data_IF_423502366483
#
_entry.id   IF_423502366483
#
_cell.length_a   1.000
_cell.length_b   1.000
_cell.length_c   1.000
_cell.angle_alpha   90.00
_cell.angle_beta   90.00
_cell.angle_gamma   90.00
#
_symmetry.space_group_name_H-M   'P 1'
#
loop_
_entity.id
_entity.type
_entity.pdbx_description
1 polymer ?
#
# COMPACT_ATOMS: atom_id res chain seq x y z
N UNK A 1 13.31 -26.27 17.26
CA UNK A 1 12.67 -25.14 17.11
C UNK A 1 11.51 -25.63 15.94
N UNK A 2 10.58 -26.26 15.65
CA UNK A 2 10.17 -26.56 14.79
C UNK A 2 8.36 -26.22 14.35
N UNK A 3 7.87 -25.01 14.03
CA UNK A 3 6.73 -24.67 13.81
C UNK A 3 6.50 -23.78 12.64
N UNK A 4 7.39 -22.70 12.75
CA UNK A 4 7.17 -21.58 11.69
C UNK A 4 6.82 -22.09 10.24
N UNK A 5 6.80 -23.04 9.50
CA UNK A 5 7.24 -23.60 8.29
C UNK A 5 5.99 -24.30 7.53
N UNK A 6 5.19 -24.93 8.57
CA UNK A 6 3.78 -25.65 8.19
C UNK A 6 2.74 -24.62 8.31
N UNK A 7 2.42 -23.81 7.55
CA UNK A 7 1.16 -22.63 6.91
C UNK A 7 0.61 -22.74 5.68
N UNK A 8 -0.85 -22.92 5.86
CA UNK A 8 -1.15 -22.97 4.39
C UNK A 8 -0.96 -21.22 4.05
N UNK A 9 -0.41 -20.98 3.26
CA UNK A 9 -0.22 -20.36 2.11
C UNK A 9 -1.53 -19.51 1.92
N UNK A 10 -1.81 -18.27 2.13
CA UNK A 10 -3.05 -18.46 1.77
C UNK A 10 -3.55 -17.85 0.03
N UNK A 11 -4.31 -18.66 -0.16
CA UNK A 11 -4.46 -17.91 -2.20
C UNK A 11 -4.31 -16.62 -2.38
N UNK A 12 -3.86 -16.57 -3.39
CA UNK A 12 -4.18 -14.92 -4.18
C UNK A 12 -5.07 -14.03 -3.74
N UNK A 13 -5.27 -13.25 -2.98
CA UNK A 13 -6.22 -12.23 -2.22
C UNK A 13 -7.16 -12.66 -2.12
N UNK A 14 -7.49 -12.55 -0.67
CA UNK A 14 -8.41 -13.04 0.32
C UNK A 14 -10.07 -11.63 0.01
N UNK A 15 -10.18 -11.68 -1.24
CA UNK A 15 -11.32 -10.73 -1.59
C UNK A 15 -12.46 -12.01 -1.65
N UNK A 16 -12.62 -12.40 -0.89
CA UNK A 16 -13.94 -14.18 -0.68
C UNK A 16 -14.77 -13.90 -1.37
N UNK A 17 -15.33 -14.28 -2.34
CA UNK A 17 -16.81 -14.71 -2.17
C UNK A 17 -17.77 -14.52 -1.41
N UNK A 18 -18.40 -13.35 -1.52
CA UNK A 18 -19.39 -13.00 -0.27
C UNK A 18 -19.33 -11.16 0.02
N UNK A 19 -19.34 -10.57 -1.29
CA UNK A 19 -19.70 -9.25 -1.34
C UNK A 19 -21.63 -9.42 -1.69
N UNK A 20 -22.26 -9.74 -0.92
CA UNK A 20 -23.39 -10.00 -1.14
C UNK A 20 -23.79 -9.33 -2.67
N UNK A 21 -23.87 -9.79 -3.46
CA UNK A 21 -24.59 -8.84 -4.79
C UNK A 21 -25.28 -9.72 -4.95
N UNK A 22 -26.22 -8.21 -4.88
CA UNK A 22 -27.98 -8.11 -4.93
C UNK A 22 -28.14 -7.77 -6.51
N UNK A 23 -26.77 -8.08 -6.95
CA UNK A 23 -26.90 -7.53 -8.64
C UNK A 23 -27.25 -8.48 -9.13
N UNK A 24 -27.42 -8.72 -10.30
CA UNK A 24 -27.84 -9.64 -11.64
C UNK A 24 -26.32 -9.75 -11.98
N UNK A 25 -26.13 -11.31 -11.95
CA UNK A 25 -24.62 -11.72 -12.64
C UNK A 25 -24.27 -11.12 -14.14
N UNK A 26 -23.30 -11.24 -13.98
CA UNK A 26 -22.66 -10.71 -15.81
C UNK A 26 -23.44 -9.50 -16.32
N UNK A 27 -23.95 -8.64 -15.14
CA UNK A 27 -24.53 -7.39 -15.82
C UNK A 27 -23.46 -6.61 -15.67
N UNK A 28 -23.94 -5.00 -16.17
CA UNK A 28 -22.88 -4.03 -15.89
C UNK A 28 -22.85 -3.87 -14.57
N UNK A 29 -23.30 -3.58 -13.46
CA UNK A 29 -23.18 -3.53 -11.96
C UNK A 29 -22.30 -4.73 -11.43
N UNK A 30 -22.57 -6.05 -11.69
CA UNK A 30 -22.13 -7.09 -11.17
C UNK A 30 -20.36 -6.51 -11.81
N UNK A 31 -20.42 -6.46 -13.90
CA UNK A 31 -19.06 -6.55 -13.67
C UNK A 31 -18.38 -5.08 -13.29
N UNK A 32 -18.82 -3.97 -12.74
CA UNK A 32 -18.27 -2.95 -12.11
C UNK A 32 -17.76 -3.12 -11.36
N UNK A 33 -18.67 -3.65 -9.95
CA UNK A 33 -18.26 -3.96 -8.31
C UNK A 33 -17.01 -5.05 -8.56
N UNK A 34 -16.97 -6.11 -9.62
CA UNK A 34 -16.08 -6.78 -9.77
C UNK A 34 -14.88 -6.56 -10.37
N UNK A 35 -14.43 -5.58 -11.06
CA UNK A 35 -13.41 -4.93 -11.59
C UNK A 35 -12.06 -4.52 -10.54
N UNK A 36 -12.16 -4.53 -9.03
CA UNK A 36 -11.34 -4.60 -8.33
C UNK A 36 -11.03 -6.09 -8.37
N UNK A 37 -11.01 -6.96 -8.65
CA UNK A 37 -10.72 -8.47 -8.41
C UNK A 37 -9.77 -8.69 -9.39
N UNK A 38 -8.35 -9.41 -8.34
CA UNK A 38 -7.36 -9.15 -8.90
C UNK A 38 -6.58 -9.62 -10.45
N UNK A 39 -7.68 -10.51 -10.74
CA UNK A 39 -8.26 -11.48 -12.40
C UNK A 39 -8.69 -10.34 -13.44
N UNK A 40 -9.43 -9.08 -13.01
CA UNK A 40 -9.88 -7.85 -13.28
C UNK A 40 -9.36 -6.70 -13.53
N UNK A 41 -8.69 -6.24 -12.66
CA UNK A 41 -8.07 -5.00 -12.28
C UNK A 41 -6.36 -4.95 -12.96
N UNK A 42 -7.02 -4.45 -14.31
CA UNK A 42 -5.73 -4.89 -16.12
C UNK A 42 -6.61 -4.10 -16.99
N UNK A 43 -5.75 -3.48 -17.89
CA UNK A 43 -6.09 -2.29 -19.11
C UNK A 43 -7.41 -2.83 -19.80
N UNK A 44 -6.99 -4.47 -20.32
CA UNK A 44 -7.86 -5.28 -21.35
C UNK A 44 -8.89 -4.67 -20.57
N UNK A 45 -9.15 -6.01 -19.25
CA UNK A 45 -10.74 -5.79 -18.18
C UNK A 45 -11.64 -4.41 -18.43
N UNK A 46 -10.57 -3.61 -18.30
CA UNK A 46 -11.55 -2.38 -17.95
C UNK A 46 -11.74 -1.38 -19.25
N UNK A 47 -11.23 -1.83 -20.55
CA UNK A 47 -11.40 -1.40 -21.25
C UNK A 47 -12.52 -2.05 -22.33
N UNK A 48 -13.30 -3.44 -21.87
CA UNK A 48 -14.19 -4.06 -22.14
C UNK A 48 -15.16 -3.94 -21.58
N UNK A 49 -14.90 -3.08 -20.19
CA UNK A 49 -15.99 -2.22 -18.77
C UNK A 49 -16.69 -1.31 -19.69
N UNK A 50 -15.36 -0.77 -20.24
CA UNK A 50 -16.08 1.00 -20.65
C UNK A 50 -17.14 0.78 -21.89
N UNK A 51 -16.74 -0.25 -22.92
CA UNK A 51 -17.48 -0.53 -23.88
C UNK A 51 -18.87 -0.77 -23.55
N UNK A 52 -18.88 -1.53 -22.49
CA UNK A 52 -20.16 -2.13 -21.69
C UNK A 52 -21.32 -0.94 -21.78
N UNK A 53 -20.41 -0.12 -20.48
CA UNK A 53 -20.45 1.10 -20.01
C UNK A 53 -21.19 1.69 -20.96
N UNK A 54 -20.55 2.08 -21.85
CA UNK A 54 -20.69 3.40 -22.92
C UNK A 54 -22.57 2.68 -24.07
N UNK A 55 -22.09 1.45 -24.40
CA UNK A 55 -23.62 1.09 -24.58
C UNK A 55 -25.27 0.98 -23.87
N UNK A 56 -25.10 0.55 -22.39
CA UNK A 56 -26.02 1.00 -21.82
C UNK A 56 -25.76 2.31 -21.57
N UNK A 57 -25.20 3.57 -21.92
CA UNK A 57 -25.33 4.77 -21.94
C UNK A 57 -26.05 5.41 -23.32
N UNK A 58 -25.67 4.84 -24.48
CA UNK A 58 -26.43 5.00 -25.86
C UNK A 58 -27.83 4.44 -25.68
N UNK A 59 -28.43 3.94 -24.56
CA UNK A 59 -29.52 3.44 -24.68
C UNK A 59 -30.59 4.38 -23.74
N UNK A 60 -29.79 4.68 -22.64
CA UNK A 60 -30.14 5.03 -21.18
C UNK A 60 -29.35 6.45 -21.04
N UNK A 61 -28.83 7.80 -21.77
CA UNK A 61 -28.17 8.68 -21.81
C UNK A 61 -27.78 9.60 -20.83
N UNK A 62 -29.07 9.61 -19.83
CA UNK A 62 -29.68 10.22 -18.69
C UNK A 62 -29.13 9.20 -17.28
N UNK A 63 -29.22 8.03 -17.23
CA UNK A 63 -28.32 7.17 -16.31
C UNK A 63 -27.40 7.71 -15.52
N UNK A 64 -27.61 8.59 -14.58
CA UNK A 64 -26.83 8.75 -13.66
C UNK A 64 -25.50 7.97 -12.51
N UNK A 65 -25.81 6.21 -13.21
CA UNK A 65 -25.00 5.67 -12.06
C UNK A 65 -24.33 5.24 -13.24
N UNK A 66 -24.81 4.78 -14.53
CA UNK A 66 -23.81 5.11 -15.66
C UNK A 66 -22.78 5.08 -16.13
N UNK A 67 -23.46 6.99 -15.80
CA UNK A 67 -22.44 7.97 -16.04
C UNK A 67 -21.52 7.96 -15.36
N UNK A 68 -21.74 7.94 -13.90
CA UNK A 68 -20.63 7.86 -12.73
C UNK A 68 -19.65 6.53 -12.89
N UNK A 69 -20.22 5.26 -13.40
CA UNK A 69 -19.49 4.25 -13.44
C UNK A 69 -18.57 4.43 -14.74
N UNK A 70 -18.78 5.18 -16.06
CA UNK A 70 -17.99 5.61 -16.95
C UNK A 70 -16.80 6.46 -16.49
N UNK A 71 -17.44 7.85 -16.04
CA UNK A 71 -16.47 8.71 -15.04
C UNK A 71 -15.30 8.16 -14.50
N UNK A 72 -15.99 6.75 -13.94
CA UNK A 72 -14.99 6.17 -12.94
C UNK A 72 -13.30 5.27 -13.63
N UNK A 73 -14.46 4.24 -14.07
CA UNK A 73 -13.56 3.65 -15.12
C UNK A 73 -12.43 4.22 -15.72
N UNK A 74 -12.83 5.52 -16.63
CA UNK A 74 -12.33 6.09 -17.51
C UNK A 74 -10.74 6.39 -16.38
N UNK A 75 -10.65 7.27 -15.38
CA UNK A 75 -9.75 7.76 -14.65
C UNK A 75 -9.37 6.60 -13.86
N UNK A 76 -9.60 5.26 -13.81
CA UNK A 76 -8.91 4.36 -13.63
C UNK A 76 -7.77 3.34 -14.26
N UNK A 77 -8.01 3.43 -16.02
CA UNK A 77 -7.37 3.33 -16.69
C UNK A 77 -6.28 4.02 -17.53
N UNK A 78 -4.97 4.13 -16.94
CA UNK A 78 -3.93 5.01 -17.76
C UNK A 78 -4.68 5.76 -18.13
N UNK A 79 -5.89 6.76 -17.22
CA UNK A 79 -6.17 7.73 -17.69
C UNK A 79 -5.47 9.19 -18.53
N UNK A 80 -5.86 9.69 -19.52
CA UNK A 80 -5.16 11.13 -20.38
C UNK A 80 -5.75 12.33 -19.79
N UNK A 81 -5.07 13.43 -20.46
CA UNK A 81 -6.30 14.47 -20.28
C UNK A 81 -7.61 14.78 -20.39
N UNK A 82 -7.86 14.00 -21.52
CA UNK A 82 -9.13 13.98 -22.31
C UNK A 82 -9.84 13.01 -21.83
N UNK A 83 -9.51 11.91 -20.89
CA UNK A 83 -10.31 11.21 -20.05
C UNK A 83 -10.60 11.57 -19.20
N UNK A 84 -10.06 12.70 -18.58
CA UNK A 84 -10.32 13.38 -17.51
C UNK A 84 -11.29 14.74 -17.31
N UNK A 85 -11.20 15.41 -18.61
CA UNK A 85 -12.07 15.96 -19.45
C UNK A 85 -13.33 15.64 -19.71
N UNK A 86 -13.77 14.57 -20.49
CA UNK A 86 -14.76 13.38 -20.43
C UNK A 86 -15.56 12.99 -18.89
N UNK A 87 -14.42 12.65 -18.00
CA UNK A 87 -15.09 12.29 -16.74
C UNK A 87 -16.18 13.46 -16.19
N UNK A 88 -15.35 14.67 -16.20
CA UNK A 88 -16.02 15.82 -15.96
C UNK A 88 -16.99 16.03 -16.39
N UNK A 89 -17.19 16.04 -17.79
CA UNK A 89 -18.77 16.02 -18.62
C UNK A 89 -19.34 15.40 -18.30
N UNK A 90 -19.04 14.03 -17.78
CA UNK A 90 -19.78 12.99 -17.67
C UNK A 90 -20.53 13.09 -16.53
N UNK A 91 -19.93 13.35 -15.45
CA UNK A 91 -20.53 14.09 -13.88
C UNK A 91 -21.20 15.08 -13.33
N UNK A 92 -21.21 16.24 -14.63
CA UNK A 92 -21.55 17.61 -14.31
C UNK A 92 -23.53 17.34 -13.84
N UNK A 93 -23.46 17.89 -12.97
CA UNK A 93 -24.79 17.98 -12.17
C UNK A 93 -25.12 17.21 -11.64
N UNK A 94 -24.58 15.76 -11.23
CA UNK A 94 -24.47 14.82 -10.38
C UNK A 94 -25.21 15.09 -8.86
N UNK A 95 -26.14 14.01 -8.73
CA UNK A 95 -27.02 14.22 -7.55
C UNK A 95 -26.27 12.72 -6.79
N UNK A 96 -25.37 11.96 -7.24
CA UNK A 96 -24.79 11.03 -6.74
C UNK A 96 -23.99 11.24 -5.33
N UNK A 97 -23.97 11.16 -4.24
CA UNK A 97 -22.85 11.28 -3.40
C UNK A 97 -21.20 10.42 -3.97
N UNK A 98 -21.27 9.58 -4.43
CA UNK A 98 -20.00 9.16 -5.24
C UNK A 98 -19.62 10.09 -5.91
N UNK A 99 -20.82 10.19 -7.17
CA UNK A 99 -20.20 11.30 -8.34
C UNK A 99 -19.42 12.57 -7.73
N UNK A 100 -20.35 13.62 -6.45
CA UNK A 100 -19.72 14.33 -5.83
C UNK A 100 -18.29 14.06 -5.71
N UNK A 101 -18.05 13.12 -5.14
CA UNK A 101 -16.78 12.97 -4.59
C UNK A 101 -15.56 12.36 -5.62
N UNK A 102 -16.01 11.77 -6.74
CA UNK A 102 -15.00 11.78 -7.79
C UNK A 102 -14.93 13.28 -8.88
N UNK A 103 -16.23 13.88 -8.38
CA UNK A 103 -15.65 15.18 -8.88
C UNK A 103 -14.79 16.19 -8.50
N UNK A 104 -14.70 16.32 -7.34
CA UNK A 104 -13.52 16.56 -6.39
C UNK A 104 -12.00 16.17 -6.74
N UNK A 105 -11.91 15.11 -6.80
CA UNK A 105 -10.79 14.81 -7.37
C UNK A 105 -10.46 14.89 -8.73
N UNK A 106 -11.36 14.79 -9.76
CA UNK A 106 -11.36 15.68 -10.72
C UNK A 106 -10.93 17.24 -10.73
N UNK A 107 -11.43 17.97 -10.00
CA UNK A 107 -10.88 19.63 -9.85
C UNK A 107 -9.93 19.09 -9.31
N UNK A 108 -9.25 18.71 -8.40
CA UNK A 108 -8.03 18.77 -7.76
C UNK A 108 -6.82 18.20 -9.12
N UNK A 109 -7.35 17.16 -9.91
CA UNK A 109 -6.44 16.57 -10.62
C UNK A 109 -6.16 17.82 -11.84
N UNK A 110 -7.35 18.49 -12.55
CA UNK A 110 -7.47 19.97 -13.81
C UNK A 110 -6.56 20.51 -12.81
N UNK A 111 -6.71 20.93 -11.55
CA UNK A 111 -6.10 22.00 -11.29
C UNK A 111 -4.19 21.90 -10.84
N UNK A 112 -3.46 20.51 -10.94
CA UNK A 112 -2.80 20.01 -10.85
C UNK A 112 -1.70 19.92 -12.39
N UNK A 113 -2.34 19.71 -13.05
CA UNK A 113 -2.09 19.76 -14.02
C UNK A 113 -1.82 20.67 -15.29
N UNK A 114 -2.41 22.01 -14.78
CA UNK A 114 -1.99 23.41 -15.20
C UNK A 114 -0.23 23.76 -14.61
N UNK A 115 0.05 22.62 -14.09
CA UNK A 115 1.22 23.11 -13.05
C UNK A 115 2.36 22.46 -14.10
N UNK A 116 4.06 23.11 -14.38
CA UNK A 116 4.74 22.53 -14.95
C UNK A 116 5.25 21.39 -14.19
N UNK A 117 5.05 20.33 -14.99
CA UNK A 117 5.86 18.88 -15.01
C UNK A 117 7.40 18.18 -14.87
N UNK A 118 8.06 19.23 -15.61
CA UNK A 118 9.83 19.46 -16.50
C UNK A 118 10.13 19.36 -14.76
N UNK A 119 10.89 18.28 -14.83
CA UNK A 119 12.24 17.90 -13.75
C UNK A 119 11.54 16.90 -12.61
N UNK A 120 10.08 16.95 -12.59
CA UNK A 120 9.70 15.58 -11.44
C UNK A 120 10.10 14.72 -11.47
N UNK A 121 10.43 14.08 -10.19
CA UNK A 121 11.25 12.52 -9.99
C UNK A 121 10.47 11.78 -9.11
N UNK A 122 11.01 10.51 -9.41
CA UNK A 122 9.79 9.55 -8.77
C UNK A 122 10.79 8.94 -7.79
N UNK A 123 11.19 9.59 -6.75
CA UNK A 123 12.43 9.49 -5.85
C UNK A 123 12.27 7.76 -4.81
N UNK A 124 10.67 7.60 -4.76
CA UNK A 124 10.02 6.44 -3.78
C UNK A 124 9.45 5.89 -4.89
N UNK A 125 9.82 4.59 -4.33
CA UNK A 125 8.38 3.54 -4.95
C UNK A 125 8.16 2.37 -4.08
N UNK A 126 6.82 2.53 -3.66
CA UNK A 126 6.64 0.72 -2.93
C UNK A 126 6.36 -0.20 -4.23
N UNK A 127 6.44 -1.44 -3.96
CA UNK A 127 6.85 -2.69 -4.68
C UNK A 127 6.09 -3.99 -3.87
N UNK A 128 4.75 -4.04 -4.84
CA UNK A 128 4.05 -5.19 -4.21
C UNK A 128 5.03 -6.80 -5.48
N UNK A 129 5.83 -7.08 -4.34
CA UNK A 129 6.63 -8.05 -5.47
C UNK A 129 5.98 -9.23 -5.61
N UNK A 130 5.25 -9.91 -4.90
CA UNK A 130 4.44 -10.97 -5.06
C UNK A 130 3.26 -11.06 -3.97
N UNK A 131 1.96 -11.83 -4.39
CA UNK A 131 0.97 -11.97 -3.76
C UNK A 131 0.75 -12.78 -2.82
N UNK A 132 1.88 -13.12 -2.76
CA UNK A 132 1.30 -14.88 -1.75
C UNK A 132 1.60 -14.10 0.32
N UNK A 133 0.93 -14.53 0.94
CA UNK A 133 0.64 -13.97 2.19
C UNK A 133 0.26 -14.82 3.41
N UNK A 134 0.78 -15.00 4.39
CA UNK A 134 0.34 -16.22 5.42
C UNK A 134 -0.76 -15.18 6.05
N UNK A 135 -1.33 -14.45 6.20
CA UNK A 135 -2.57 -13.26 6.36
C UNK A 135 -3.28 -12.78 5.62
N UNK A 136 -4.59 -12.33 6.32
CA UNK A 136 -5.41 -11.84 5.46
C UNK A 136 -6.07 -10.55 6.39
N UNK A 137 -4.97 -9.81 6.44
CA UNK A 137 -5.30 -8.62 7.33
C UNK A 137 -6.62 -7.98 7.36
N UNK A 138 -7.20 -7.05 8.08
CA UNK A 138 -8.28 -5.97 7.98
C UNK A 138 -8.06 -5.09 7.56
N UNK A 139 -6.77 -4.87 7.63
CA UNK A 139 -6.12 -3.59 6.75
C UNK A 139 -5.06 -3.28 5.90
N UNK A 140 -5.16 -4.77 5.26
CA UNK A 140 -4.02 -4.89 3.91
C UNK A 140 -4.86 -4.00 2.63
N UNK A 141 -3.78 -3.42 2.70
CA UNK A 141 -3.50 -2.48 1.44
C UNK A 141 -2.69 -2.85 0.32
N UNK A 142 -2.33 -3.84 0.14
CA UNK A 142 -1.83 -4.32 -1.31
C UNK A 142 -2.91 -4.72 -2.48
N UNK A 143 -2.55 -4.09 -3.23
CA UNK A 143 -3.18 -4.28 -4.92
C UNK A 143 -2.96 -5.96 -4.97
N UNK A 144 -3.07 -6.68 -4.83
CA UNK A 144 -3.16 -7.50 -5.66
C UNK A 144 -3.05 -8.15 -7.13
N UNK A 145 -2.81 -8.25 -8.01
CA UNK A 145 -2.71 -9.29 -9.01
C UNK A 145 -2.91 -10.36 -9.45
N UNK A 146 -3.22 -10.72 -10.52
CA UNK A 146 -3.42 -12.10 -11.19
C UNK A 146 -2.05 -12.65 -11.27
N UNK A 147 -0.82 -12.25 -11.78
CA UNK A 147 0.26 -12.48 -12.39
C UNK A 147 1.58 -12.46 -11.29
N UNK A 148 2.62 -13.01 -11.80
CA UNK A 148 4.03 -13.15 -10.89
C UNK A 148 4.59 -12.75 -11.64
N UNK A 149 5.94 -11.83 -11.68
CA UNK A 149 6.72 -11.70 -12.14
C UNK A 149 8.14 -12.51 -12.29
N UNK A 150 8.62 -12.89 -12.78
CA UNK A 150 9.97 -13.30 -12.98
C UNK A 150 11.01 -12.37 -12.09
N UNK A 151 12.20 -13.23 -11.89
CA UNK A 151 13.12 -12.11 -11.25
C UNK A 151 14.18 -11.54 -12.26
N UNK A 152 14.21 -11.82 -13.72
CA UNK A 152 14.88 -11.00 -14.26
C UNK A 152 14.34 -10.26 -14.78
N UNK A 153 12.91 -9.81 -14.83
CA UNK A 153 11.96 -8.99 -15.11
C UNK A 153 11.75 -7.89 -13.77
N UNK A 154 11.93 -8.78 -12.68
CA UNK A 154 12.13 -8.04 -11.82
C UNK A 154 13.38 -6.67 -11.52
N UNK A 155 14.84 -7.71 -11.74
CA UNK A 155 16.00 -6.33 -12.26
C UNK A 155 15.88 -5.85 -13.14
N UNK A 156 15.52 -6.33 -14.34
CA UNK A 156 14.88 -5.06 -15.43
C UNK A 156 13.82 -3.86 -14.93
N UNK A 157 13.42 -3.70 -13.93
CA UNK A 157 12.34 -2.84 -13.46
C UNK A 157 13.25 -2.26 -12.56
N UNK A 158 14.02 -2.60 -11.86
CA UNK A 158 15.28 -2.05 -11.13
C UNK A 158 16.32 -1.15 -11.69
N UNK A 159 16.39 -1.56 -13.13
CA UNK A 159 17.18 -0.65 -13.59
C UNK A 159 16.79 0.19 -14.30
N UNK A 160 15.24 -0.23 -14.71
CA UNK A 160 14.82 1.28 -15.64
C UNK A 160 14.44 2.54 -14.11
N UNK A 161 14.22 2.00 -12.37
CA UNK A 161 13.81 3.35 -11.72
C UNK A 161 15.67 3.54 -11.42
N UNK A 162 16.44 2.77 -11.16
CA UNK A 162 17.92 3.10 -11.34
C UNK A 162 18.38 4.05 -12.36
N UNK A 163 17.63 4.06 -13.70
CA UNK A 163 18.43 4.80 -14.82
C UNK A 163 17.17 6.52 -14.38
N UNK A 164 15.96 6.13 -13.86
CA UNK A 164 15.13 7.63 -13.73
C UNK A 164 15.73 8.16 -12.62
N UNK A 165 16.29 7.74 -11.55
CA UNK A 165 16.83 8.37 -10.40
C UNK A 165 16.09 8.48 -9.21
N UNK A 166 15.12 7.21 -9.02
CA UNK A 166 14.67 6.33 -7.61
C UNK A 166 16.05 6.20 -6.65
N UNK A 167 15.71 6.71 -5.59
CA UNK A 167 16.45 6.61 -4.62
C UNK A 167 16.45 5.83 -3.46
N UNK A 168 14.93 5.10 -3.34
CA UNK A 168 14.17 4.83 -2.41
C UNK A 168 13.10 3.55 -2.92
N UNK A 169 13.52 2.21 -2.67
CA UNK A 169 12.42 1.24 -2.89
C UNK A 169 12.19 0.54 -1.55
N UNK A 170 10.64 0.47 -1.30
CA UNK A 170 10.45 -0.31 -0.64
C UNK A 170 9.68 -1.45 -0.86
N UNK A 171 10.27 -2.67 -0.78
CA UNK A 171 10.00 -4.14 -1.12
C UNK A 171 8.84 -4.09 -0.59
N UNK A 172 7.86 -4.84 -0.64
CA UNK A 172 6.38 -5.09 -0.01
C UNK A 172 5.85 -6.51 -0.86
N UNK A 173 4.31 -6.61 -0.60
CA UNK A 173 3.18 -7.44 -1.52
C UNK A 173 3.77 -8.54 -0.68
N UNK A 174 2.19 -9.04 -0.77
CA UNK A 174 2.00 -10.33 0.33
C UNK A 174 2.93 -10.39 1.14
N UNK A 175 3.71 -11.45 1.37
CA UNK A 175 4.92 -10.96 2.32
C UNK A 175 6.26 -11.12 1.16
N UNK A 176 7.14 -10.42 0.99
CA UNK A 176 8.37 -10.51 0.20
C UNK A 176 9.19 -11.58 0.49
N UNK A 177 8.64 -12.05 2.13
CA UNK A 177 9.82 -13.95 2.43
C UNK A 177 9.20 -14.76 1.69
N UNK A 178 7.92 -14.88 1.47
CA UNK A 178 7.61 -16.00 0.11
C UNK A 178 7.94 -15.66 -0.76
N UNK A 179 8.58 -15.43 -1.43
CA UNK A 179 9.17 -14.84 -2.99
C UNK A 179 10.73 -15.54 -2.29
N UNK A 180 10.85 -16.39 -2.84
CA UNK A 180 12.59 -16.89 -3.05
C UNK A 180 13.17 -16.23 -3.32
N UNK A 181 13.80 -15.81 -4.39
CA UNK A 181 14.23 -15.00 -4.69
C UNK A 181 14.68 -13.53 -4.84
N UNK A 182 13.77 -12.87 -3.47
CA UNK A 182 13.23 -11.33 -2.76
C UNK A 182 15.31 -11.10 -2.36
N UNK A 183 16.02 -11.59 -1.95
CA UNK A 183 17.31 -11.36 -1.41
C UNK A 183 18.31 -10.71 -2.92
N UNK A 184 18.00 -11.81 -4.16
CA UNK A 184 19.10 -10.92 -5.02
C UNK A 184 17.96 -9.53 -5.70
N UNK A 185 17.10 -9.90 -5.30
CA UNK A 185 16.27 -8.14 -5.84
C UNK A 185 16.82 -6.94 -5.12
N UNK A 186 17.32 -7.04 -3.57
CA UNK A 186 17.43 -6.40 -2.98
C UNK A 186 19.20 -5.81 -3.07
N UNK A 187 19.72 -7.43 -3.38
CA UNK A 187 21.37 -6.67 -4.01
C UNK A 187 21.79 -6.30 -5.24
N UNK A 188 20.32 -6.25 -6.23
CA UNK A 188 20.61 -5.62 -6.82
C UNK A 188 20.29 -4.23 -7.25
N UNK A 189 19.09 -3.86 -6.89
CA UNK A 189 18.96 -2.77 -6.29
C UNK A 189 19.69 -1.90 -5.63
N UNK A 190 20.55 -2.39 -4.14
CA UNK A 190 21.61 -1.80 -3.31
C UNK A 190 22.79 -1.69 -4.48
N UNK A 191 22.96 -2.57 -5.36
CA UNK A 191 24.33 -2.33 -6.62
C UNK A 191 23.78 -1.23 -7.32
N UNK A 192 22.92 -0.94 -7.78
CA UNK A 192 22.36 0.01 -8.72
C UNK A 192 22.25 1.75 -8.02
N UNK A 193 22.53 1.51 -6.46
CA UNK A 193 22.71 2.93 -5.53
C UNK A 193 21.51 3.13 -5.11
N UNK A 194 20.09 1.92 -5.16
CA UNK A 194 19.00 2.40 -4.53
C UNK A 194 19.12 1.90 -2.96
N UNK A 195 18.25 2.67 -2.04
CA UNK A 195 18.41 2.01 -0.76
C UNK A 195 16.72 1.19 -0.31
N UNK A 196 16.86 0.09 -0.29
CA UNK A 196 15.73 -0.87 0.11
C UNK A 196 15.60 -1.00 1.16
N UNK A 197 14.11 -1.08 1.22
CA UNK A 197 13.54 -1.16 2.65
C UNK A 197 12.61 -2.82 2.38
N UNK A 198 12.43 -3.34 3.56
CA UNK A 198 11.84 -4.77 3.00
C UNK A 198 10.12 -3.98 4.36
N UNK A 199 8.85 -4.32 3.45
CA UNK A 199 7.91 -4.51 4.56
C UNK A 199 7.80 -6.00 4.26
N UNK A 200 7.43 -6.55 5.48
CA UNK A 200 7.54 -8.35 5.51
C UNK A 200 6.45 -8.05 6.98
N UNK A 201 6.00 -9.67 6.67
CA UNK A 201 4.87 -9.87 8.01
C UNK A 201 6.44 -10.45 9.17
N UNK A 202 7.40 -10.55 8.46
CA UNK A 202 8.46 -11.22 9.83
C UNK A 202 8.29 -12.59 10.19
N UNK A 203 7.16 -13.29 9.49
CA UNK A 203 6.18 -14.62 10.05
C UNK A 203 7.24 -15.57 9.87
N UNK A 204 8.17 -15.50 8.62
CA UNK A 204 8.82 -16.69 8.39
C UNK A 204 9.88 -15.55 7.76
N UNK A 205 10.43 -15.44 9.28
CA UNK A 205 11.67 -14.58 8.72
C UNK A 205 12.85 -16.11 9.51
N UNK A 206 13.97 -16.12 9.57
CA UNK A 206 14.96 -16.96 10.20
C UNK A 206 15.87 -16.20 10.13
N UNK A 207 17.52 -16.17 11.14
CA UNK A 207 18.76 -15.89 10.83
C UNK A 207 19.27 -15.75 9.21
N UNK A 208 18.71 -17.37 8.58
CA UNK A 208 19.76 -17.05 7.38
C UNK A 208 19.03 -15.84 6.24
N UNK A 209 17.56 -15.83 6.18
CA UNK A 209 17.24 -14.83 5.78
C UNK A 209 17.59 -13.98 5.87
N UNK A 210 17.52 -13.41 7.07
CA UNK A 210 18.01 -12.21 7.76
C UNK A 210 19.40 -11.87 6.93
N UNK A 211 20.75 -12.80 7.31
CA UNK A 211 21.68 -12.60 6.72
C UNK A 211 22.08 -12.34 5.23
N UNK A 212 21.03 -12.77 4.41
CA UNK A 212 21.05 -12.72 3.01
C UNK A 212 20.42 -11.26 2.81
N UNK A 213 19.29 -10.78 3.99
CA UNK A 213 19.25 -9.20 3.87
C UNK A 213 19.72 -8.23 4.13
N UNK A 214 21.08 -8.46 4.53
CA UNK A 214 21.78 -7.32 5.41
C UNK A 214 22.20 -6.18 4.85
N UNK A 215 22.14 -6.13 3.46
CA UNK A 215 22.47 -4.99 2.34
C UNK A 215 20.91 -3.99 2.38
N UNK A 216 19.73 -4.37 3.36
CA UNK A 216 18.49 -3.55 3.37
C UNK A 216 19.16 -1.94 3.88
N UNK A 217 18.42 -0.90 4.19
CA UNK A 217 18.66 0.25 4.70
C UNK A 217 17.39 0.29 5.76
N UNK A 218 16.51 -0.50 5.62
CA UNK A 218 15.32 -0.87 6.66
C UNK A 218 14.70 -1.87 6.78
N UNK A 219 14.57 -2.40 7.80
CA UNK A 219 13.57 -3.74 7.78
C UNK A 219 12.51 -3.68 9.04
N UNK A 220 11.11 -3.68 8.13
CA UNK A 220 9.93 -3.08 8.97
C UNK A 220 8.90 -4.11 9.19
N UNK A 221 8.77 -4.40 10.75
CA UNK A 221 7.90 -5.74 11.20
C UNK A 221 6.98 -5.15 11.94
N UNK A 222 5.69 -5.85 11.93
CA UNK A 222 4.15 -5.12 12.45
C UNK A 222 4.06 -5.79 13.72
N UNK A 223 3.63 -4.52 14.48
CA UNK A 223 2.77 -5.12 15.93
C UNK A 223 1.75 -4.25 15.64
N UNK A 224 0.66 -4.80 15.89
CA UNK A 224 -0.65 -4.50 16.03
C UNK A 224 -1.56 -4.43 17.30
N UNK A 225 -0.69 -5.14 18.28
CA UNK A 225 -1.08 -5.62 19.73
C UNK A 225 -0.53 -6.39 20.46
N UNK A 226 -0.40 -6.26 21.99
CA UNK A 226 0.64 -6.93 22.95
C UNK A 226 -0.31 -8.10 23.20
N UNK A 227 -1.14 -8.82 22.88
CA UNK A 227 -1.62 -10.33 22.64
C UNK A 227 -1.75 -10.81 21.62
N UNK A 228 -1.54 -12.18 21.49
CA UNK A 228 -2.19 -12.90 20.52
C UNK A 228 -3.22 -13.26 19.88
N UNK A 229 -4.52 -12.94 20.75
CA UNK A 229 -5.62 -12.13 20.42
C UNK A 229 -5.48 -11.07 19.42
N UNK A 230 -5.21 -9.98 20.03
CA UNK A 230 -4.99 -8.73 19.70
C UNK A 230 -4.70 -8.61 17.96
N UNK A 231 -3.31 -8.96 18.22
CA UNK A 231 -2.64 -9.67 16.72
C UNK A 231 -3.63 -10.51 15.97
N UNK A 232 -4.07 -11.24 16.50
CA UNK A 232 -5.01 -12.08 15.41
C UNK A 232 -5.73 -11.50 14.85
N UNK A 233 -6.75 -10.89 15.46
CA UNK A 233 -7.96 -9.88 15.37
C UNK A 233 -8.25 -9.10 14.11
N UNK A 234 -6.73 -8.56 14.36
CA UNK A 234 -6.47 -7.56 13.26
C UNK A 234 -5.89 -8.33 12.13
N UNK A 235 -4.82 -8.84 11.96
CA UNK A 235 -3.58 -9.68 11.08
C UNK A 235 -4.64 -10.99 10.57
N UNK A 236 -5.60 -11.44 11.10
CA UNK A 236 -6.78 -12.75 10.58
C UNK A 236 -5.68 -14.32 10.09
N UNK A 237 -4.32 -14.48 11.26
CA UNK A 237 -3.72 -15.59 10.80
C UNK A 237 -4.70 -16.40 11.81
N UNK A 238 -4.64 -17.44 10.83
CA UNK A 238 -4.72 -19.00 11.68
C UNK A 238 -3.32 -19.15 12.87
N UNK A 239 -2.69 -19.01 12.68
CA UNK A 239 -1.28 -19.27 14.03
C UNK A 239 -1.93 -18.73 15.14
N UNK A 240 -2.26 -19.52 16.05
CA UNK A 240 -2.84 -18.88 17.50
C UNK A 240 -2.03 -18.37 18.44
N UNK A 241 -0.45 -18.27 17.83
CA UNK A 241 0.79 -17.64 18.66
C UNK A 241 1.46 -16.12 17.72
N UNK A 242 0.71 -16.08 16.77
CA UNK A 242 1.54 -15.05 16.03
C UNK A 242 1.78 -13.95 17.03
N UNK A 243 1.70 -13.59 18.07
CA UNK A 243 1.82 -12.51 18.69
C UNK A 243 3.70 -13.15 18.80
N UNK A 244 3.91 -14.07 19.96
CA UNK A 244 5.41 -14.85 20.03
C UNK A 244 6.36 -14.79 18.93
N UNK A 245 5.26 -15.09 17.54
CA UNK A 245 6.09 -15.40 16.92
C UNK A 245 6.87 -14.07 15.76
N UNK A 246 6.25 -12.76 15.86
CA UNK A 246 6.30 -11.86 15.75
C UNK A 246 7.75 -10.85 16.54
N UNK A 247 7.28 -11.28 17.66
CA UNK A 247 8.47 -10.93 18.81
C UNK A 247 9.76 -12.17 18.73
N UNK A 248 9.43 -13.01 18.17
CA UNK A 248 10.59 -13.84 18.26
C UNK A 248 11.34 -13.22 17.13
N UNK A 249 10.94 -12.55 15.91
CA UNK A 249 11.62 -11.71 15.09
C UNK A 249 12.16 -10.74 14.72
N UNK A 250 11.74 -9.85 15.87
CA UNK A 250 12.52 -9.07 16.75
C UNK A 250 13.58 -9.50 17.52
N UNK A 251 13.57 -10.36 18.20
CA UNK A 251 14.41 -10.57 18.85
C UNK A 251 15.53 -11.27 18.28
N UNK A 252 15.17 -12.00 16.73
CA UNK A 252 16.26 -12.65 15.88
C UNK A 252 17.04 -11.16 15.29
N UNK A 253 16.59 -9.93 15.06
CA UNK A 253 17.19 -8.47 14.69
C UNK A 253 18.11 -7.83 16.00
N UNK A 254 17.55 -8.35 17.00
CA UNK A 254 18.64 -7.69 18.33
C UNK A 254 19.70 -8.88 18.41
N UNK A 255 19.41 -9.90 18.53
CA UNK A 255 20.74 -11.12 18.57
C UNK A 255 21.82 -10.78 17.34
N UNK A 256 21.36 -10.69 16.41
CA UNK A 256 22.35 -10.38 15.25
C UNK A 256 22.44 -8.89 14.91
N UNK A 257 22.25 -7.94 15.93
CA UNK A 257 22.60 -6.74 16.06
C UNK A 257 21.98 -5.65 14.82
N UNK A 258 20.75 -5.98 14.03
CA UNK A 258 20.58 -5.20 12.89
C UNK A 258 19.67 -4.51 13.52
N UNK A 259 20.50 -3.14 13.36
CA UNK A 259 20.31 -2.09 14.04
C UNK A 259 19.16 -0.77 13.40
N UNK A 260 18.89 -1.56 12.36
CA UNK A 260 17.80 -0.53 11.52
C UNK A 260 16.45 -1.08 11.56
N UNK A 261 15.84 -1.73 12.36
CA UNK A 261 14.25 -2.07 12.55
C UNK A 261 13.34 -0.93 13.15
N UNK A 262 12.63 -0.94 11.84
CA UNK A 262 11.33 -0.13 11.76
C UNK A 262 10.27 -0.97 12.37
N UNK A 263 9.64 -0.76 13.38
CA UNK A 263 8.02 -1.25 13.69
C UNK A 263 7.23 -0.07 13.18
N UNK A 264 5.75 -1.18 12.13
CA UNK A 264 5.09 -0.72 12.08
C UNK A 264 3.65 -1.03 12.62
N UNK A 265 2.52 0.02 13.05
CA UNK A 265 1.41 -0.45 13.77
C UNK A 265 0.17 0.50 12.99
N UNK A 266 -0.61 -0.67 12.40
CA UNK A 266 -1.65 0.13 11.96
C UNK A 266 -3.08 0.58 12.92
N UNK A 267 -3.09 1.76 13.64
CA UNK A 267 -4.23 2.38 14.72
C UNK A 267 -5.45 1.82 14.35
N UNK A 268 -5.96 1.18 14.48
CA UNK A 268 -7.54 1.63 14.79
C UNK A 268 -8.70 1.71 15.99
N UNK A 269 -9.77 1.83 15.84
CA UNK A 269 -10.68 1.51 16.87
C UNK A 269 -10.34 0.63 17.82
N UNK A 270 -9.97 -0.77 17.82
CA UNK A 270 -9.82 -2.21 18.78
C UNK A 270 -8.39 -1.88 19.08
N UNK A 271 -7.27 -1.40 18.29
CA UNK A 271 -6.16 -1.02 19.54
C UNK A 271 -5.90 0.27 19.88
N UNK A 272 -6.51 1.22 19.42
CA UNK A 272 -6.14 2.50 20.29
C UNK A 272 -6.02 2.75 21.64
N UNK A 273 -6.37 1.88 22.57
CA UNK A 273 -6.00 1.84 24.05
C UNK A 273 -4.85 1.23 24.13
N UNK A 274 -4.79 0.36 23.30
CA UNK A 274 -2.91 -0.35 23.43
C UNK A 274 -1.94 0.42 23.00
N UNK A 275 -2.15 1.55 22.17
CA UNK A 275 -1.02 1.79 21.97
C UNK A 275 0.44 1.92 22.62
N UNK A 276 0.13 2.55 24.45
CA UNK A 276 1.40 2.44 25.23
C UNK A 276 2.01 1.15 25.59
N UNK A 277 1.10 0.21 25.70
CA UNK A 277 1.59 -0.90 25.81
C UNK A 277 2.26 -1.69 24.14
N UNK A 278 2.05 -1.33 23.60
CA UNK A 278 2.56 -1.39 22.20
C UNK A 278 4.10 -0.74 22.19
N UNK A 279 3.89 0.82 22.32
CA UNK A 279 5.23 1.59 22.39
C UNK A 279 6.58 0.78 23.42
N UNK A 280 5.88 0.44 24.81
CA UNK A 280 6.62 -0.30 25.71
C UNK A 280 7.36 -1.56 25.30
N UNK A 281 6.23 -2.22 24.68
CA UNK A 281 7.23 -3.62 24.00
C UNK A 281 7.45 -3.47 22.59
N UNK A 282 7.65 -2.40 21.82
CA UNK A 282 8.41 -1.88 20.89
C UNK A 282 9.87 -1.57 21.24
N UNK A 283 9.87 -0.61 22.33
CA UNK A 283 10.99 -0.22 22.40
C UNK A 283 11.51 -0.64 23.76
N UNK A 284 11.73 -1.91 24.09
CA UNK A 284 12.08 -2.99 24.57
C UNK A 284 12.97 -3.60 24.02
N UNK A 285 12.65 -3.52 22.50
CA UNK A 285 14.03 -4.52 21.33
C UNK A 285 14.64 -2.99 20.96
N UNK A 286 16.18 -3.11 20.94
CA UNK A 286 17.53 -3.08 20.94
C UNK A 286 17.80 -2.31 19.38
N UNK A 287 16.81 -3.15 18.33
CA UNK A 287 16.80 -3.23 16.86
C UNK A 287 16.16 -2.10 16.35
N UNK A 288 15.05 -1.59 17.60
CA UNK A 288 13.78 -0.79 16.78
C UNK A 288 14.62 -0.06 16.82
N UNK A 289 14.69 1.23 15.69
CA UNK A 289 15.66 2.53 15.41
C UNK A 289 14.27 3.54 15.20
N UNK A 290 13.26 3.00 14.40
CA UNK A 290 11.81 4.01 14.58
C UNK A 290 10.46 3.03 14.93
N UNK A 291 9.51 4.01 15.02
CA UNK A 291 8.13 3.32 15.51
C UNK A 291 7.19 3.92 14.40
N UNK A 292 6.17 3.60 13.68
CA UNK A 292 5.84 4.27 12.64
C UNK A 292 4.20 3.83 13.01
N UNK A 293 3.36 4.66 13.52
CA UNK A 293 1.85 4.48 13.94
C UNK A 293 0.83 4.60 12.34
N UNK A 294 0.36 4.02 12.26
CA UNK A 294 -0.77 4.55 10.65
C UNK A 294 -1.66 4.73 10.97
N UNK A 295 -2.64 5.61 10.55
CA UNK A 295 -4.06 5.49 11.12
C UNK A 295 -4.45 4.37 10.07
N UNK A 296 -5.72 3.38 10.20
CA UNK A 296 -6.44 2.50 9.36
C UNK A 296 -7.11 3.57 8.68
N UNK A 297 -6.83 2.41 7.09
CA UNK A 297 -7.27 3.45 6.23
C UNK A 297 -8.41 2.51 5.53
N UNK A 298 -8.83 1.25 5.96
CA UNK A 298 -10.04 1.48 5.57
C UNK A 298 -10.22 1.05 3.73
N UNK A 299 -9.23 0.88 2.91
CA UNK A 299 -9.42 1.02 1.60
C UNK A 299 -9.58 -0.86 1.16
N UNK A 300 -10.29 -0.85 0.46
CA UNK A 300 -11.27 -2.20 0.28
C UNK A 300 -12.07 -2.86 1.31
N UNK A 301 -12.54 -2.00 2.44
CA UNK A 301 -13.03 -2.35 3.20
C UNK A 301 -14.54 -2.43 3.62
N UNK A 302 -15.22 -3.29 3.67
CA UNK A 302 -16.83 -3.13 3.91
C UNK A 302 -17.17 -2.07 4.70
N UNK A 303 -18.30 -1.72 4.44
CA UNK A 303 -19.01 -0.79 5.40
C UNK A 303 -19.09 -1.08 6.56
N UNK A 304 -19.21 -2.67 7.32
CA UNK A 304 -19.32 -2.99 8.39
C UNK A 304 -17.86 -2.78 9.27
N UNK A 305 -17.06 -3.72 8.36
CA UNK A 305 -15.48 -3.28 8.70
C UNK A 305 -15.24 -1.77 8.78
N UNK A 306 -15.65 -0.87 7.85
CA UNK A 306 -15.14 0.37 8.36
C UNK A 306 -16.21 1.12 9.93
N UNK A 307 -17.02 1.12 9.89
CA UNK A 307 -17.62 1.35 11.12
C UNK A 307 -16.96 0.36 12.28
N UNK A 308 -16.30 -0.50 12.61
CA UNK A 308 -15.50 -1.83 13.40
C UNK A 308 -14.45 -0.89 13.56
N UNK A 309 -13.43 -0.35 12.75
CA UNK A 309 -11.81 -0.20 12.82
C UNK A 309 -11.68 1.29 12.48
N UNK A 310 -12.87 2.23 11.94
CA UNK A 310 -11.93 3.24 11.31
C UNK A 310 -11.99 4.19 13.00
N UNK A 311 -10.97 5.20 12.84
CA UNK A 311 -10.37 5.70 13.90
C UNK A 311 -10.40 7.16 13.74
N UNK A 312 -11.04 8.02 15.27
CA UNK A 312 -11.22 9.33 14.79
C UNK A 312 -9.25 9.98 14.79
N UNK A 313 -9.17 10.99 14.20
CA UNK A 313 -7.84 11.33 13.80
C UNK A 313 -7.01 12.24 15.10
N UNK A 314 -8.37 12.77 15.50
CA UNK A 314 -7.99 13.73 17.07
C UNK A 314 -7.87 13.09 18.06
N UNK A 315 -8.12 11.79 18.39
CA UNK A 315 -8.02 11.41 19.41
C UNK A 315 -6.84 10.35 18.74
N UNK A 316 -6.34 9.80 18.17
CA UNK A 316 -5.45 9.03 17.59
C UNK A 316 -3.86 10.07 17.68
N UNK A 317 -4.00 11.14 16.56
CA UNK A 317 -3.13 12.84 16.98
C UNK A 317 -2.75 12.99 18.83
N UNK A 318 -4.36 12.57 19.44
CA UNK A 318 -3.85 12.84 21.02
C UNK A 318 -2.98 11.63 21.85
N UNK A 319 -3.02 10.38 21.71
CA UNK A 319 -2.71 9.26 22.41
C UNK A 319 -1.37 9.20 21.52
N UNK A 320 -0.73 9.30 20.28
CA UNK A 320 0.27 9.81 19.89
C UNK A 320 1.44 10.85 20.31
N UNK A 321 0.63 11.90 20.43
CA UNK A 321 1.41 13.30 21.33
C UNK A 321 1.96 12.70 22.51
N UNK A 322 0.84 11.93 23.71
CA UNK A 322 1.03 11.58 24.82
C UNK A 322 2.28 10.59 25.00
N UNK A 323 2.47 9.76 23.91
CA UNK A 323 3.59 8.26 23.69
C UNK A 323 4.32 9.35 24.03
N UNK A 324 4.49 10.19 22.86
CA UNK A 324 5.85 11.11 22.20
C UNK A 324 6.34 11.51 23.18
N UNK A 325 5.68 12.00 24.50
CA UNK A 325 5.75 13.15 25.35
C UNK A 325 6.84 11.88 26.92
N UNK A 326 6.52 10.70 26.38
CA UNK A 326 7.06 9.68 27.28
C UNK A 326 8.08 9.35 26.81
N UNK A 327 8.30 9.16 25.27
CA UNK A 327 9.33 9.02 25.23
C UNK A 327 9.79 9.93 23.71
N UNK A 328 10.91 10.86 24.89
CA UNK A 328 11.35 11.82 23.62
C UNK A 328 12.64 11.26 22.90
N UNK A 329 13.07 10.38 23.38
CA UNK A 329 14.59 9.35 22.81
C UNK A 329 14.41 8.91 22.01
N UNK A 330 12.72 8.44 21.55
CA UNK A 330 12.92 7.47 19.99
C UNK A 330 12.15 8.70 19.54
N UNK A 331 11.77 7.47 18.04
CA UNK A 331 11.35 8.35 17.12
C UNK A 331 9.99 7.75 16.52
N UNK A 332 9.32 8.70 16.78
CA UNK A 332 8.01 8.03 16.39
C UNK A 332 7.20 8.86 15.37
N UNK A 333 6.74 8.40 13.99
CA UNK A 333 5.87 8.62 13.25
C UNK A 333 4.25 8.40 13.27
N UNK A 334 3.38 9.45 13.17
CA UNK A 334 2.23 9.30 13.12
C UNK A 334 1.69 9.33 11.46
N UNK A 335 1.44 8.38 10.84
CA UNK A 335 0.85 8.72 9.57
C UNK A 335 -0.39 8.72 8.90
N UNK A 336 -1.14 9.68 9.30
CA UNK A 336 -2.37 9.82 8.86
C UNK A 336 -2.99 9.21 7.53
N UNK A 337 -4.01 8.77 7.43
CA UNK A 337 -4.77 8.41 6.19
C UNK A 337 -5.08 9.42 5.20
N UNK A 338 -5.58 10.51 5.66
CA UNK A 338 -5.54 11.94 4.65
C UNK A 338 -4.32 11.88 3.57
N UNK A 339 -2.97 12.25 4.85
CA UNK A 339 -1.84 12.40 4.31
C UNK A 339 -1.05 11.50 3.55
N UNK A 340 -2.07 10.53 3.56
CA UNK A 340 -1.16 9.20 2.47
C UNK A 340 -2.22 8.78 1.04
N UNK A 341 -2.86 9.60 1.06
CA UNK A 341 -3.62 9.80 -0.36
C UNK A 341 -2.52 10.13 -1.52
N UNK A 342 -2.69 9.30 -2.49
CA UNK A 342 -1.63 9.39 -3.78
C UNK A 342 -0.25 9.89 -3.47
N UNK A 343 0.50 9.30 -2.31
CA UNK A 343 1.21 9.18 -1.89
C UNK A 343 2.41 8.18 -2.75
N UNK A 344 1.59 6.89 -3.44
CA UNK A 344 2.18 6.03 -3.80
C UNK A 344 2.41 5.83 -5.01
N UNK A 345 3.81 5.10 -5.53
CA UNK A 345 4.02 4.47 -6.75
C UNK A 345 4.25 3.10 -6.59
N UNK A 346 3.17 2.55 -6.77
CA UNK A 346 3.28 1.44 -6.36
C UNK A 346 3.01 0.00 -7.32
N UNK A 347 3.84 -0.39 -7.68
CA UNK A 347 4.29 -1.28 -8.38
C UNK A 347 3.48 -2.45 -8.25
N UNK A 348 2.81 -3.27 -8.61
CA UNK A 348 2.32 -4.84 -8.24
C UNK A 348 3.06 -5.71 -8.42
N UNK A 349 2.81 -6.87 -8.72
CA UNK A 349 3.21 -8.20 -9.11
C UNK A 349 3.51 -8.34 -10.09
N UNK A 350 2.53 -8.07 -11.02
CA UNK A 350 2.58 -8.18 -12.88
C UNK A 350 3.22 -7.05 -13.00
N UNK A 351 3.86 -6.08 -12.49
CA UNK A 351 4.47 -5.21 -13.12
C UNK A 351 4.08 -4.07 -13.26
N UNK A 352 2.43 -3.89 -13.18
CA UNK A 352 1.29 -2.79 -13.01
C UNK A 352 1.85 -1.83 -12.34
N UNK A 353 1.89 -0.44 -13.00
CA UNK A 353 1.65 -0.03 -11.71
C UNK A 353 0.84 1.35 -11.46
N UNK A 354 0.45 1.35 -10.07
CA UNK A 354 -1.02 1.75 -9.41
C UNK A 354 -0.84 2.84 -8.32
N UNK A 355 -1.92 4.07 -8.64
CA UNK A 355 -1.62 4.67 -7.02
C UNK A 355 -3.45 4.92 -6.62
N UNK A 356 -3.55 5.42 -5.22
CA UNK A 356 -4.40 5.28 -4.92
C UNK A 356 -5.05 6.30 -4.38
N UNK A 357 -6.20 6.71 -4.13
CA UNK A 357 -7.05 7.47 -3.45
C UNK A 357 -6.92 7.08 -1.81
N UNK A 358 -7.86 8.39 -0.96
CA UNK A 358 -8.78 7.99 0.10
C UNK A 358 -10.02 7.00 -0.02
N UNK A 359 -10.23 6.98 -1.19
CA UNK A 359 -11.68 6.07 -1.28
C UNK A 359 -11.48 4.76 -1.08
N UNK A 360 -12.27 3.97 -0.48
CA UNK A 360 -12.71 2.32 -0.90
C UNK A 360 -12.29 1.94 -1.87
N UNK A 361 -12.51 2.64 -2.91
CA UNK A 361 -12.84 1.67 -4.34
C UNK A 361 -11.48 2.46 -5.54
N UNK A 362 -10.93 3.76 -4.98
CA UNK A 362 -10.40 4.73 -5.50
C UNK A 362 -8.64 4.29 -5.90
N UNK A 363 -8.61 3.08 -6.85
CA UNK A 363 -7.39 2.35 -7.26
C UNK A 363 -7.19 2.79 -8.89
N UNK A 364 -6.25 3.30 -8.94
CA UNK A 364 -5.99 3.90 -10.26
C UNK A 364 -4.87 3.51 -11.44
N UNK A 365 -4.97 2.72 -12.67
CA UNK A 365 -3.82 2.42 -12.99
C UNK A 365 -2.75 2.85 -14.23
N UNK A 366 -1.91 3.33 -13.73
CA UNK A 366 -0.94 4.38 -14.40
C UNK A 366 -0.02 3.71 -15.81
N UNK A 367 0.45 2.56 -15.80
CA UNK A 367 0.99 2.03 -16.45
C UNK A 367 1.49 0.49 -16.30
N UNK A 368 2.29 0.04 -16.98
CA UNK A 368 3.00 -1.16 -16.65
C UNK A 368 4.68 -1.13 -16.93
N UNK A 369 5.58 -1.42 -16.01
CA UNK A 369 7.21 -1.06 -16.00
C UNK A 369 7.72 -1.74 -17.07
N UNK A 370 7.01 -3.54 -17.10
CA UNK A 370 7.36 -4.56 -18.51
C UNK A 370 7.23 -3.96 -19.58
N UNK A 371 6.20 -2.81 -20.14
CA UNK A 371 5.88 -2.46 -21.51
C UNK A 371 6.15 -0.86 -21.91
N UNK A 372 5.74 -0.52 -20.80
CA UNK A 372 6.38 1.36 -20.76
C UNK A 372 7.64 2.08 -20.02
N UNK A 373 7.72 2.84 -20.29
CA UNK A 373 8.99 3.92 -20.06
C UNK A 373 8.11 4.94 -18.74
N UNK A 374 8.89 4.66 -17.74
CA UNK A 374 8.89 5.63 -16.63
C UNK A 374 8.34 7.11 -17.30
N UNK A 375 8.77 7.77 -17.94
CA UNK A 375 8.35 8.93 -18.53
C UNK A 375 6.87 8.93 -19.39
N UNK A 376 6.54 7.83 -19.70
CA UNK A 376 5.31 7.83 -20.76
C UNK A 376 4.46 8.18 -18.95
N UNK A 377 4.56 7.09 -18.06
CA UNK A 377 3.41 6.73 -16.80
C UNK A 377 3.87 8.37 -16.15
N UNK A 378 4.94 9.34 -15.91
CA UNK A 378 4.87 10.17 -15.76
C UNK A 378 3.85 11.53 -16.25
N UNK A 379 3.29 11.42 -17.47
CA UNK A 379 1.94 11.98 -18.31
C UNK A 379 0.87 11.83 -17.49
N UNK A 380 0.88 10.86 -16.62
CA UNK A 380 -1.06 10.67 -16.29
C UNK A 380 -1.42 11.31 -15.57
N UNK A 381 -2.70 12.47 -15.61
CA UNK A 381 -2.90 13.48 -15.21
C UNK A 381 -2.80 13.12 -13.01
N UNK A 382 -3.38 11.84 -12.84
CA UNK A 382 -3.71 11.22 -11.55
C UNK A 382 -2.66 11.81 -10.54
N UNK A 383 -1.60 11.29 -11.21
CA UNK A 383 -0.26 11.79 -10.17
C UNK A 383 -0.10 12.99 -9.70
N UNK A 384 0.09 12.69 -7.75
CA UNK A 384 0.57 14.14 -7.56
C UNK A 384 1.73 14.11 -7.02
N UNK A 385 2.59 15.01 -7.62
CA UNK A 385 4.07 14.70 -7.06
C UNK A 385 4.09 15.73 -5.78
N UNK A 386 3.64 16.66 -5.35
CA UNK A 386 3.66 17.19 -4.03
C UNK A 386 3.16 15.75 -2.89
N UNK A 387 1.47 15.03 -3.00
CA UNK A 387 1.72 13.89 -2.46
C UNK A 387 3.16 13.15 -2.20
N UNK A 388 3.25 12.82 -3.71
CA UNK A 388 4.55 11.82 -3.29
C UNK A 388 5.85 12.23 -2.60
N UNK A 389 5.91 13.61 -2.49
CA UNK A 389 7.23 14.32 -2.25
C UNK A 389 6.91 13.98 0.01
N UNK A 390 6.07 13.92 -0.04
CA UNK A 390 5.42 14.10 1.46
C UNK A 390 5.86 12.63 2.28
N UNK A 391 5.79 11.33 1.93
CA UNK A 391 6.04 10.03 2.30
C UNK A 391 6.91 10.05 3.27
N UNK A 392 6.51 8.78 4.31
CA UNK A 392 7.74 8.85 5.74
C UNK A 392 8.82 8.11 5.05
N UNK A 393 10.38 8.89 5.67
CA UNK A 393 11.70 8.70 4.76
C UNK A 393 11.53 7.07 5.07
N UNK A 394 12.27 6.50 3.72
CA UNK A 394 12.37 4.86 3.92
C UNK A 394 13.26 4.01 4.86
N UNK A 395 14.75 5.23 4.88
CA UNK A 395 15.69 5.01 6.05
C UNK A 395 15.05 5.41 7.55
N UNK A 396 15.26 4.85 8.76
CA UNK A 396 15.05 5.97 9.70
C UNK A 396 16.15 6.85 10.23
N UNK A 397 15.84 7.68 10.76
CA UNK A 397 17.16 8.93 10.90
C UNK A 397 18.44 8.25 11.95
N UNK A 398 19.49 8.20 11.43
CA UNK A 398 20.24 7.72 12.49
C UNK A 398 20.61 8.35 13.43
N UNK A 399 20.34 7.44 14.97
CA UNK A 399 20.47 8.34 16.09
C UNK A 399 21.89 9.03 16.09
N UNK A 400 21.05 10.22 16.63
CA UNK A 400 22.88 11.44 16.12
C UNK A 400 23.60 10.44 17.06
N UNK A 401 24.85 10.48 16.43
CA UNK A 401 26.27 10.77 16.66
C UNK A 401 26.37 12.07 17.24
N UNK A 402 25.69 11.95 18.89
CA UNK A 402 26.61 13.50 19.75
C UNK A 402 26.02 14.28 19.71
N UNK A 403 25.80 15.45 20.89
CA UNK A 403 25.49 16.89 20.43
C UNK A 403 26.20 17.49 19.69
N UNK A 404 26.06 18.25 18.91
CA UNK A 404 27.03 19.49 18.13
C UNK A 404 27.59 20.03 19.35
N UNK A 405 29.14 19.94 18.45
CA UNK A 405 30.45 20.74 19.15
C UNK A 405 30.23 21.74 19.01
N UNK A 406 30.54 22.94 20.15
CA UNK A 406 29.95 24.12 20.15
C UNK A 406 30.89 25.19 19.50
#
# INVERSE_FOLDING_TARGET
>A
MPTRHHLAILPTHPLRAGYDRTVEPGSVADRFQRRLEPDRFHPAYLRDLTSRIERALAAAPDDELSRYRLAFVLLQNNATAADVDRAARLLTGTSLPQGRRLTRLIDAISLRTEQPRVGRRVTRVNWSITNRCPMSCQGCYNPFAAEQISLDQAKGIVDKLAEHGTTDLVLAGGDPLLWPPIHQVVDHATAAGIRVALDTTGYTLTADKLARLSALSSLRLPLDGVTAEAQRAFRRSPDRNLHAALLESLRLCDQVGFTRVRVHTVANAKNLHQLDAIAEEVFSHPSVAQWVVFQWWGRRASPATVRALAVDPAELRSAVRSIRQRHPDREIILAEAAERELLNWMIQSSGQVVTFGSGPEEEFILGNLLTDSIETILTRPILDFDAMARGVPVTPRSARSGPPST
#
